data_IF_996372250069
#
_entry.id   IF_996372250069
#
_cell.length_a   1.000
_cell.length_b   1.000
_cell.length_c   1.000
_cell.angle_alpha   90.00
_cell.angle_beta   90.00
_cell.angle_gamma   90.00
#
_symmetry.space_group_name_H-M   'P 1'
#
loop_
_entity.id
_entity.type
_entity.pdbx_description
1 polymer ?
#
# COMPACT_ATOMS: atom_id res chain seq x y z
N UNK A 1 20.49 -12.30 3.59
CA UNK A 1 19.52 -11.52 3.07
C UNK A 1 19.53 -10.28 3.37
N UNK A 2 18.99 -9.60 2.60
CA UNK A 2 18.60 -8.18 1.89
C UNK A 2 17.77 -7.08 2.43
N UNK A 3 18.41 -6.57 3.29
CA UNK A 3 17.56 -5.62 4.26
C UNK A 3 16.65 -4.34 3.19
N UNK A 4 15.57 -3.94 3.76
CA UNK A 4 14.55 -3.57 3.10
C UNK A 4 15.11 -2.05 3.43
N UNK A 5 15.75 -1.78 2.71
CA UNK A 5 15.90 0.11 3.06
C UNK A 5 14.75 1.12 3.21
N UNK A 6 15.25 2.09 4.26
CA UNK A 6 14.03 2.65 4.96
C UNK A 6 13.45 3.58 3.93
N UNK A 7 14.03 4.22 2.90
CA UNK A 7 13.43 4.89 2.03
C UNK A 7 12.45 3.99 1.36
N UNK A 8 12.37 2.71 1.08
CA UNK A 8 11.45 1.86 0.94
C UNK A 8 10.31 1.28 1.50
N UNK A 9 9.95 1.63 2.62
CA UNK A 9 9.18 1.15 3.22
C UNK A 9 8.19 3.00 3.38
N UNK A 10 7.41 2.34 3.62
CA UNK A 10 6.09 3.35 3.87
C UNK A 10 5.19 2.85 5.05
N UNK A 11 5.21 3.57 6.31
CA UNK A 11 4.10 3.16 7.42
C UNK A 11 2.88 4.12 7.55
N UNK A 12 1.93 3.52 8.06
CA UNK A 12 0.81 3.96 8.14
C UNK A 12 0.24 3.54 9.11
N UNK A 13 -0.22 4.42 10.25
CA UNK A 13 -0.84 3.78 11.61
C UNK A 13 -2.44 5.01 11.29
N UNK A 14 -3.70 3.97 11.94
CA UNK A 14 -4.82 4.33 11.89
C UNK A 14 -5.05 4.87 13.43
N UNK A 15 -4.71 5.60 14.06
CA UNK A 15 -4.96 5.98 15.16
C UNK A 15 -6.83 5.69 15.87
N UNK A 16 -7.30 5.82 16.90
CA UNK A 16 -8.66 4.96 17.65
C UNK A 16 -9.42 6.15 17.55
N UNK A 17 -9.28 7.49 16.92
CA UNK A 17 -9.66 8.21 16.64
C UNK A 17 -10.18 8.07 14.83
N UNK A 18 -9.40 7.56 14.57
CA UNK A 18 -9.39 7.82 12.80
C UNK A 18 -8.73 8.23 11.89
N UNK A 19 -7.80 8.52 12.76
CA UNK A 19 -6.66 9.92 12.05
C UNK A 19 -5.60 9.31 11.18
N UNK A 20 -5.04 9.33 10.86
CA UNK A 20 -4.22 8.90 9.68
C UNK A 20 -2.42 9.71 9.95
N UNK A 21 -1.48 8.76 10.26
CA UNK A 21 -0.38 9.03 10.14
C UNK A 21 0.72 8.71 9.34
N UNK A 22 1.13 8.84 8.31
CA UNK A 22 2.54 8.30 8.07
C UNK A 22 3.58 8.77 7.67
N UNK A 23 4.62 7.73 8.15
CA UNK A 23 5.78 7.95 8.53
C UNK A 23 6.39 8.89 9.45
N UNK A 24 5.33 9.05 10.45
CA UNK A 24 5.31 9.94 12.19
C UNK A 24 4.66 11.30 11.15
N UNK A 25 3.96 11.68 10.29
CA UNK A 25 3.34 12.62 10.06
C UNK A 25 2.00 12.62 10.01
N UNK A 26 1.33 13.73 10.45
CA UNK A 26 -0.47 13.59 10.34
C UNK A 26 -0.46 14.04 8.66
N UNK A 27 -1.61 13.03 8.11
CA UNK A 27 -1.90 12.41 6.85
C UNK A 27 -3.41 12.64 6.63
N UNK A 28 -3.71 12.97 5.50
CA UNK A 28 -5.18 12.55 5.37
C UNK A 28 -5.56 11.91 4.28
N UNK A 29 -6.74 11.53 4.15
CA UNK A 29 -7.38 10.45 3.13
C UNK A 29 -7.52 10.90 1.97
N UNK A 30 -7.76 12.09 2.20
CA UNK A 30 -8.16 12.92 0.58
C UNK A 30 -6.66 13.00 0.18
N UNK A 31 -6.70 12.31 -1.47
CA UNK A 31 -4.94 12.54 -2.31
C UNK A 31 -4.13 11.76 -1.94
N UNK A 32 -4.56 10.19 -1.06
CA UNK A 32 -3.35 9.16 -0.65
C UNK A 32 -3.11 8.45 -1.55
N UNK A 33 -4.19 7.97 -2.46
CA UNK A 33 -3.72 7.27 -3.67
C UNK A 33 -2.48 7.75 -4.55
N UNK A 34 -2.68 9.36 -4.28
CA UNK A 34 -1.39 9.92 -5.30
C UNK A 34 -0.17 10.00 -4.79
N UNK A 35 -0.27 9.67 -3.09
CA UNK A 35 1.03 9.75 -2.22
C UNK A 35 1.60 8.13 -2.73
N UNK A 36 0.73 7.30 -2.23
CA UNK A 36 0.88 5.98 -2.40
C UNK A 36 1.11 5.53 -3.72
N UNK A 37 1.00 6.34 -4.66
CA UNK A 37 1.41 5.34 -5.82
C UNK A 37 2.91 6.51 -6.36
N UNK A 38 3.14 7.38 -5.70
CA UNK A 38 4.28 7.91 -5.82
C UNK A 38 5.68 7.37 -5.34
N UNK A 39 4.96 6.99 -4.17
CA UNK A 39 6.42 5.76 -3.25
C UNK A 39 6.25 4.71 -4.03
N UNK A 40 5.32 3.99 -4.54
CA UNK A 40 5.20 2.84 -5.05
C UNK A 40 6.28 2.91 -6.14
N UNK A 41 5.72 3.57 -7.30
CA UNK A 41 6.91 4.28 -8.16
C UNK A 41 8.48 4.29 -8.02
N UNK A 42 8.44 4.61 -6.84
CA UNK A 42 10.04 5.25 -6.96
C UNK A 42 10.54 4.02 -5.70
N UNK A 43 9.96 3.35 -4.73
CA UNK A 43 10.67 1.92 -4.67
C UNK A 43 10.64 1.59 -5.49
N UNK A 44 9.90 1.11 -6.66
CA UNK A 44 9.79 -0.40 -7.25
C UNK A 44 9.35 -1.28 -6.81
N UNK A 45 9.91 -2.55 -6.67
CA UNK A 45 9.10 -3.71 -6.85
C UNK A 45 9.83 -4.10 -4.91
N UNK A 46 10.95 -3.36 -4.55
CA UNK A 46 11.30 -3.32 -3.22
C UNK A 46 10.25 -2.62 -1.83
N UNK A 47 9.20 -1.82 -2.85
CA UNK A 47 8.30 -1.25 -1.87
C UNK A 47 7.70 -1.87 -0.49
N UNK A 48 7.30 -1.70 0.26
CA UNK A 48 6.86 -2.03 1.71
C UNK A 48 6.25 -1.20 2.32
N UNK A 49 5.02 -1.61 2.17
CA UNK A 49 3.87 -0.76 3.26
C UNK A 49 3.78 -1.37 4.40
N UNK A 50 3.21 -0.53 5.34
CA UNK A 50 3.38 -1.56 6.60
C UNK A 50 2.15 -0.86 7.58
N UNK A 51 0.82 -1.59 8.12
CA UNK A 51 -0.17 -0.35 8.68
C UNK A 51 -0.49 -0.99 9.68
N UNK A 52 -0.64 -0.11 10.69
CA UNK A 52 -0.61 -0.62 12.05
C UNK A 52 -2.27 0.24 12.37
N UNK A 53 -2.98 -0.80 12.99
CA UNK A 53 -4.48 -0.20 12.99
C UNK A 53 -5.14 -0.37 14.49
N UNK A 54 -4.87 0.47 15.06
CA UNK A 54 -5.56 0.77 16.71
C UNK A 54 -6.46 -0.09 16.57
N UNK A 55 -6.71 -1.03 18.38
CA UNK A 55 -7.77 -1.76 18.56
C UNK A 55 -9.21 -1.22 18.28
N UNK A 56 -9.12 -0.17 18.83
CA UNK A 56 -10.15 0.76 18.39
C UNK A 56 -10.65 1.61 17.21
N UNK A 57 -10.31 1.75 16.45
CA UNK A 57 -9.89 2.46 15.40
C UNK A 57 -11.25 1.60 14.43
N UNK A 58 -12.27 2.94 14.27
CA UNK A 58 -13.25 2.14 13.11
C UNK A 58 -12.87 1.24 11.54
N UNK A 59 -13.85 0.68 11.42
CA UNK A 59 -13.81 -0.17 10.07
C UNK A 59 -13.81 0.48 9.35
N UNK A 60 -14.24 2.22 9.49
CA UNK A 60 -14.28 2.68 7.78
C UNK A 60 -13.23 3.39 7.67
N UNK A 61 -12.26 3.55 9.10
CA UNK A 61 -10.74 4.25 8.89
C UNK A 61 -10.43 3.17 7.53
N UNK A 62 -10.37 1.98 8.08
CA UNK A 62 -9.56 0.80 7.86
C UNK A 62 -9.75 1.02 6.33
N UNK A 63 -10.87 0.64 6.08
CA UNK A 63 -11.60 0.55 4.61
C UNK A 63 -11.31 1.74 3.94
N UNK A 64 -10.98 3.08 4.42
CA UNK A 64 -10.65 4.13 3.44
C UNK A 64 -9.40 3.90 3.00
N UNK A 65 -8.27 3.06 3.92
CA UNK A 65 -7.36 3.50 3.33
C UNK A 65 -6.97 2.16 2.74
N UNK A 66 -7.64 1.17 2.95
CA UNK A 66 -7.25 -0.13 1.86
C UNK A 66 -7.64 0.62 0.20
N UNK A 67 -8.86 0.85 0.16
CA UNK A 67 -10.01 1.77 -0.97
C UNK A 67 -8.44 3.00 -1.73
N UNK A 68 -7.98 3.20 -0.70
CA UNK A 68 -6.68 4.47 -1.61
C UNK A 68 -5.86 3.48 -2.00
N UNK A 69 -4.99 2.54 -1.06
CA UNK A 69 -3.97 0.99 -1.69
C UNK A 69 -4.53 0.97 -3.05
N UNK A 70 -5.87 0.16 -3.03
CA UNK A 70 -5.66 -0.65 -4.38
C UNK A 70 -5.63 0.58 -5.70
N UNK A 71 -6.37 1.42 -5.37
CA UNK A 71 -6.38 2.51 -6.76
C UNK A 71 -5.31 3.11 -6.65
N UNK A 72 -3.94 2.74 -5.87
CA UNK A 72 -3.19 3.57 -5.83
C UNK A 72 -2.24 2.83 -6.46
N UNK A 73 -2.42 1.51 -6.37
CA UNK A 73 -1.43 0.18 -7.10
C UNK A 73 -1.82 -0.19 -8.35
N UNK A 74 -3.66 0.17 -8.69
CA UNK A 74 -4.26 -0.04 -9.87
C UNK A 74 -3.22 1.31 -10.51
N UNK A 75 -3.56 2.56 -10.17
CA UNK A 75 -2.60 3.88 -10.75
C UNK A 75 -1.40 3.28 -11.66
N UNK A 76 -0.16 2.60 -10.76
CA UNK A 76 0.82 2.17 -10.89
C UNK A 76 1.23 1.14 -12.08
N UNK A 77 0.20 0.35 -11.71
CA UNK A 77 0.04 -1.21 -12.64
C UNK A 77 -0.29 -0.33 -13.78
N UNK A 78 -1.26 0.31 -14.35
CA UNK A 78 -1.88 0.62 -15.03
C UNK A 78 -0.91 1.80 -16.48
N UNK A 79 -0.03 2.80 -15.38
CA UNK A 79 1.37 3.42 -16.37
C UNK A 79 2.03 2.69 -16.28
N UNK A 80 2.39 1.47 -15.68
CA UNK A 80 3.56 0.50 -16.24
C UNK A 80 3.17 -0.35 -17.66
N UNK A 81 1.67 -1.01 -17.65
CA UNK A 81 0.95 -1.24 -18.69
C UNK A 81 1.39 -0.76 -20.23
N UNK A 82 1.15 0.83 -20.05
CA UNK A 82 1.26 2.17 -20.95
C UNK A 82 2.60 2.11 -21.52
N UNK A 83 2.96 2.11 -20.14
CA UNK A 83 4.53 2.09 -20.68
C UNK A 83 5.20 1.08 -21.20
N UNK A 84 5.18 -0.36 -21.29
CA UNK A 84 5.37 -1.07 -21.93
C UNK A 84 4.72 -1.89 -23.09
N UNK A 85 3.10 -1.93 -22.81
CA UNK A 85 2.41 -2.34 -24.15
C UNK A 85 1.75 -1.12 -24.46
N UNK A 86 2.05 0.65 -24.19
CA UNK A 86 1.20 1.16 -24.87
C UNK A 86 -0.56 1.12 -24.78
N UNK A 87 -0.91 0.36 -23.61
CA UNK A 87 -2.48 -0.11 -23.57
C UNK A 87 -2.49 -0.02 -21.85
N UNK A 88 -3.97 0.36 -22.01
CA UNK A 88 -4.52 0.18 -20.31
C UNK A 88 -4.17 -1.18 -20.00
N UNK A 89 -4.31 -1.58 -18.70
CA UNK A 89 -4.16 -2.64 -18.16
C UNK A 89 -5.06 -3.29 -18.57
N UNK A 90 -6.40 -2.66 -18.46
CA UNK A 90 -7.74 -3.88 -18.74
C UNK A 90 -8.02 -4.39 -19.86
N UNK A 91 -6.98 -3.33 -21.15
CA UNK A 91 -6.73 -3.86 -22.71
C UNK A 91 -5.61 -5.10 -22.60
N UNK A 92 -4.79 -5.26 -21.56
CA UNK A 92 -3.74 -6.30 -21.72
C UNK A 92 -4.26 -8.17 -21.51
N UNK A 93 -3.46 -8.58 -22.04
CA UNK A 93 -3.93 -9.88 -21.72
C UNK A 93 -3.43 -10.29 -20.67
N UNK A 94 -3.59 -11.82 -20.58
CA UNK A 94 -3.45 -12.60 -19.51
C UNK A 94 -1.91 -12.52 -19.38
N UNK A 95 -0.75 -12.86 -20.37
CA UNK A 95 0.38 -12.83 -19.81
C UNK A 95 1.09 -11.75 -19.49
N UNK A 96 0.64 -10.26 -20.39
CA UNK A 96 0.72 -9.14 -20.01
C UNK A 96 0.29 -8.44 -18.86
N UNK A 97 -0.59 -8.92 -18.04
CA UNK A 97 -1.17 -8.47 -16.59
C UNK A 97 -0.03 -8.82 -15.92
N UNK A 98 0.39 -10.15 -16.23
CA UNK A 98 1.22 -10.73 -15.41
C UNK A 98 2.49 -10.44 -15.13
N UNK A 99 2.87 -10.07 -16.54
CA UNK A 99 4.36 -8.98 -16.46
C UNK A 99 4.49 -7.65 -15.68
N UNK A 100 3.07 -6.90 -15.91
CA UNK A 100 2.98 -6.04 -15.10
C UNK A 100 2.66 -6.38 -13.32
N UNK A 101 1.99 -7.17 -12.99
CA UNK A 101 1.63 -7.32 -11.64
C UNK A 101 3.18 -7.76 -10.65
N UNK A 102 3.89 -8.85 -11.64
CA UNK A 102 5.44 -9.43 -10.95
C UNK A 102 5.98 -8.18 -11.12
N UNK A 103 5.79 -6.93 -12.27
CA UNK A 103 6.99 -5.96 -11.78
C UNK A 103 6.47 -4.88 -10.82
N UNK A 104 5.15 -5.12 -10.35
CA UNK A 104 4.82 -3.82 -9.47
C UNK A 104 3.91 -4.63 -8.34
N UNK A 105 4.32 -5.47 -7.54
CA UNK A 105 3.39 -6.61 -6.22
C UNK A 105 3.11 -5.60 -5.82
N UNK A 106 2.06 -6.10 -4.52
CA UNK A 106 1.80 -5.29 -3.56
C UNK A 106 2.21 -5.81 -2.62
N UNK A 107 3.09 -5.21 -1.82
CA UNK A 107 3.49 -5.62 -0.61
C UNK A 107 2.75 -4.56 0.38
N UNK A 108 2.16 -5.25 1.15
CA UNK A 108 1.56 -4.69 2.35
C UNK A 108 1.33 -5.79 3.83
N UNK A 109 2.05 -5.10 4.75
CA UNK A 109 2.26 -6.02 5.79
C UNK A 109 1.02 -5.59 6.56
N UNK A 110 -0.15 -5.83 7.35
CA UNK A 110 -0.62 -5.05 8.18
C UNK A 110 -0.62 -5.39 9.94
N UNK A 111 -0.94 -4.69 10.76
CA UNK A 111 -0.91 -5.81 12.08
C UNK A 111 -1.73 -4.64 12.81
N UNK A 112 -2.54 -5.02 13.87
CA UNK A 112 -3.45 -5.15 14.40
C UNK A 112 -2.98 -4.79 15.98
N UNK A 113 -3.16 -3.49 16.38
CA UNK A 113 -2.83 -3.45 17.99
C UNK A 113 -2.89 -4.69 19.19
N UNK A 114 -3.95 -4.58 19.09
CA UNK A 114 -4.96 -5.96 20.10
C UNK A 114 -4.31 -7.14 20.03
N UNK A 115 -3.58 -7.54 19.13
CA UNK A 115 -2.49 -8.55 19.05
C UNK A 115 -1.75 -9.14 19.53
N UNK A 116 -1.32 -7.78 19.89
CA UNK A 116 0.00 -7.75 20.45
C UNK A 116 -0.23 -9.04 21.68
N UNK A 117 -1.26 -9.32 21.89
CA UNK A 117 -1.36 -10.04 22.82
C UNK A 117 -1.08 -11.18 22.51
N UNK A 118 -1.36 -11.55 22.17
CA UNK A 118 -1.35 -12.17 21.93
C UNK A 118 -0.89 -12.87 21.33
N UNK A 119 -0.90 -12.83 21.85
CA UNK A 119 -1.02 -13.43 20.78
C UNK A 119 -0.14 -13.97 20.05
N UNK A 120 0.30 -13.89 20.23
CA UNK A 120 0.81 -14.28 19.81
C UNK A 120 1.56 -15.23 19.53
N UNK A 121 1.15 -15.42 19.85
CA UNK A 121 1.44 -16.32 19.77
C UNK A 121 1.57 -16.94 19.13
N UNK A 122 1.85 -17.16 19.10
CA UNK A 122 1.60 -17.87 19.20
C UNK A 122 1.69 -17.93 19.05
#
# INVERSE_FOLDING_TARGET
>A
VAEVQRCNIMQWLIGSDGKLVVDGKPARYDGLRNTIASFVRKAGNRQLITIQTDADASYDSYFALQNELVAAYAMVRDAEARLRYGKPMAQCGVAERKAVTDACPQHVAENYDNDTKGGDTE
#
